data_IF_155639605657
#
_entry.id   IF_155639605657
#
_cell.length_a   1.000
_cell.length_b   1.000
_cell.length_c   1.000
_cell.angle_alpha   90.00
_cell.angle_beta   90.00
_cell.angle_gamma   90.00
#
_symmetry.space_group_name_H-M   'P 1'
#
loop_
_entity.id
_entity.type
_entity.pdbx_description
1 polymer ?
#
# COMPACT_ATOMS: atom_id res chain seq x y z
N UNK A 1 7.19 0.22 1.13
CA UNK A 1 7.41 1.28 2.61
C UNK A 1 6.25 2.51 2.08
N UNK A 2 7.23 3.00 0.96
CA UNK A 2 6.82 4.21 0.76
C UNK A 2 5.06 4.68 0.34
N UNK A 3 4.84 3.98 -0.55
CA UNK A 3 3.06 3.84 -1.10
C UNK A 3 2.48 3.87 0.22
N UNK A 4 2.60 2.27 0.69
CA UNK A 4 1.77 2.69 2.41
C UNK A 4 1.99 4.26 3.03
N UNK A 5 2.72 4.68 3.46
CA UNK A 5 2.93 5.70 4.09
C UNK A 5 2.67 6.91 3.24
N UNK A 6 2.16 6.79 2.26
CA UNK A 6 1.72 8.05 1.24
C UNK A 6 0.26 8.03 1.37
N UNK A 7 -0.12 6.68 1.24
CA UNK A 7 -2.04 5.93 1.38
C UNK A 7 -2.30 6.26 2.79
N UNK A 8 -1.56 6.34 4.06
CA UNK A 8 -1.94 6.51 5.63
C UNK A 8 -1.90 7.32 5.40
N UNK A 9 -1.55 8.98 5.10
CA UNK A 9 -2.00 10.23 4.95
C UNK A 9 -2.95 10.44 4.08
N UNK A 10 -3.77 9.69 3.29
CA UNK A 10 -5.13 10.20 2.21
C UNK A 10 -6.15 10.85 3.55
N UNK A 11 -6.11 10.64 4.69
CA UNK A 11 -7.19 11.42 5.26
C UNK A 11 -6.77 12.77 6.16
N UNK A 12 -5.61 13.06 6.08
CA UNK A 12 -4.58 14.18 6.88
C UNK A 12 -5.25 15.10 6.17
N UNK A 13 -5.14 16.60 6.61
CA UNK A 13 -4.58 17.94 6.03
C UNK A 13 -3.65 17.87 5.35
N UNK A 14 -3.40 17.63 3.85
CA UNK A 14 -2.58 18.01 3.40
C UNK A 14 -2.10 19.12 2.67
N UNK A 15 -0.86 20.25 2.66
CA UNK A 15 -0.42 21.08 1.51
C UNK A 15 -1.67 21.08 0.56
N UNK A 16 -1.88 22.67 0.00
CA UNK A 16 -2.57 22.69 -1.16
C UNK A 16 -1.95 22.36 -2.72
N UNK A 17 -0.89 21.87 -2.57
CA UNK A 17 0.12 21.82 -3.65
C UNK A 17 -0.03 20.19 -3.99
N UNK A 18 -0.34 19.40 -2.87
CA UNK A 18 -0.36 18.07 -3.09
C UNK A 18 -1.88 17.51 -4.16
N UNK A 19 -1.60 17.63 -4.91
CA UNK A 19 -2.56 17.23 -5.60
C UNK A 19 -3.20 15.76 -6.08
N UNK A 20 -2.64 14.60 -5.32
CA UNK A 20 -3.09 13.16 -4.95
C UNK A 20 -1.93 12.56 -4.76
N UNK A 21 -2.22 11.36 -4.81
CA UNK A 21 -1.37 10.12 -4.13
C UNK A 21 -0.85 9.33 -5.38
N UNK A 22 -0.07 9.04 -5.31
CA UNK A 22 0.49 7.90 -6.54
C UNK A 22 1.65 7.14 -5.84
N UNK A 23 0.19 5.96 -5.50
CA UNK A 23 0.95 4.62 -4.85
C UNK A 23 1.29 3.05 -5.52
N UNK A 24 2.93 2.48 -5.19
CA UNK A 24 2.75 1.75 -6.42
C UNK A 24 3.66 0.25 -5.69
N UNK A 25 3.26 -0.84 -5.55
CA UNK A 25 3.22 -2.08 -4.73
C UNK A 25 3.21 -1.78 -3.28
N UNK A 26 2.12 -1.10 -2.91
CA UNK A 26 1.68 -0.48 -1.49
C UNK A 26 0.75 -1.71 -0.80
N UNK A 27 1.47 -2.01 0.49
CA UNK A 27 0.65 -2.84 1.19
C UNK A 27 -0.42 -2.37 2.06
N UNK A 28 -1.88 -2.83 2.58
CA UNK A 28 -3.24 -2.46 3.01
C UNK A 28 -2.64 -2.34 4.67
N UNK A 29 -2.08 -2.88 4.96
CA UNK A 29 -1.89 -2.80 6.78
C UNK A 29 -0.51 -3.73 7.00
N UNK A 30 0.42 -3.38 7.75
CA UNK A 30 1.79 -3.77 8.46
C UNK A 30 1.54 -4.92 8.98
N UNK A 31 0.26 -5.43 9.46
CA UNK A 31 -0.07 -6.55 10.38
C UNK A 31 -0.15 -7.45 9.31
N UNK A 32 -0.71 -7.31 7.83
CA UNK A 32 -0.99 -8.22 6.76
C UNK A 32 0.17 -8.71 6.41
N UNK A 33 0.77 -7.93 5.95
CA UNK A 33 2.51 -8.32 5.24
C UNK A 33 3.60 -8.30 6.78
N UNK A 34 3.66 -8.85 7.91
CA UNK A 34 4.24 -8.74 8.55
C UNK A 34 3.57 -10.67 8.98
N UNK A 35 2.37 -10.84 8.97
CA UNK A 35 1.94 -12.08 8.71
C UNK A 35 1.98 -13.14 7.29
N UNK A 36 2.01 -12.08 6.59
CA UNK A 36 2.61 -13.04 5.39
C UNK A 36 4.20 -13.11 5.10
N UNK A 37 4.88 -12.46 5.58
CA UNK A 37 6.30 -12.95 5.96
C UNK A 37 6.64 -13.92 7.16
N UNK A 38 5.77 -14.08 8.28
CA UNK A 38 6.13 -15.07 9.12
C UNK A 38 5.55 -16.44 9.02
N UNK A 39 4.48 -16.65 7.74
CA UNK A 39 4.13 -17.81 7.07
C UNK A 39 5.62 -18.16 5.93
N UNK A 40 5.90 -17.17 5.35
CA UNK A 40 7.02 -17.59 4.09
C UNK A 40 8.25 -17.77 4.77
N UNK A 41 8.54 -17.47 6.27
CA UNK A 41 9.71 -18.28 7.18
C UNK A 41 9.22 -19.84 7.58
N UNK A 42 8.01 -20.14 7.24
CA UNK A 42 7.56 -21.53 7.85
C UNK A 42 7.24 -21.71 9.35
N UNK A 43 6.80 -20.14 9.74
CA UNK A 43 6.53 -19.74 11.40
C UNK A 43 5.23 -19.92 11.66
N UNK A 44 4.77 -20.07 12.83
CA UNK A 44 2.94 -19.92 12.99
C UNK A 44 2.73 -18.73 13.48
N UNK A 45 1.88 -18.55 12.49
CA UNK A 45 1.77 -16.87 12.62
C UNK A 45 1.03 -16.63 13.95
N UNK A 46 0.18 -17.51 14.77
CA UNK A 46 -0.98 -17.45 15.74
C UNK A 46 0.11 -16.76 17.50
N UNK A 47 1.35 -17.85 17.63
CA UNK A 47 2.32 -17.43 18.08
C UNK A 47 2.81 -15.96 18.08
N UNK A 48 3.77 -16.47 16.87
CA UNK A 48 4.81 -15.41 16.18
C UNK A 48 4.47 -14.17 16.11
N UNK A 49 3.42 -13.80 15.48
CA UNK A 49 2.46 -12.63 15.49
C UNK A 49 2.93 -11.51 16.71
N UNK A 50 2.19 -12.09 17.61
CA UNK A 50 2.10 -11.38 19.18
C UNK A 50 3.44 -10.65 19.84
N UNK A 51 4.85 -11.59 20.11
CA UNK A 51 6.10 -11.11 19.87
C UNK A 51 6.76 -10.13 19.06
N UNK A 52 5.76 -10.16 17.61
CA UNK A 52 6.41 -9.35 16.82
C UNK A 52 5.50 -7.69 17.00
N UNK A 53 4.62 -7.73 17.68
CA UNK A 53 3.84 -6.39 18.34
C UNK A 53 4.22 -6.14 19.22
N UNK A 54 4.73 -7.24 20.36
CA UNK A 54 5.78 -6.30 21.46
C UNK A 54 6.97 -5.92 21.16
N UNK A 55 7.78 -6.66 20.21
CA UNK A 55 9.09 -6.14 19.98
C UNK A 55 9.07 -4.76 19.65
N UNK A 56 7.98 -4.40 18.90
CA UNK A 56 7.76 -3.07 17.58
C UNK A 56 7.44 -2.61 19.23
N UNK A 57 6.42 -2.53 19.71
CA UNK A 57 6.16 -1.43 21.05
C UNK A 57 7.66 -1.35 21.84
N UNK A 58 7.88 -2.47 22.75
CA UNK A 58 9.23 -2.25 23.21
C UNK A 58 10.31 -1.49 22.96
N UNK A 59 10.73 -1.98 21.67
CA UNK A 59 12.42 -1.48 21.18
C UNK A 59 11.74 -0.37 20.20
N UNK A 60 10.68 -0.57 19.39
CA UNK A 60 10.31 0.59 18.45
C UNK A 60 9.53 1.43 18.58
N UNK A 61 8.99 1.65 19.70
CA UNK A 61 8.29 2.56 20.72
C UNK A 61 6.96 3.05 19.76
N UNK A 62 6.22 1.91 18.78
CA UNK A 62 5.14 2.13 18.21
C UNK A 62 4.44 1.08 18.50
N UNK A 63 3.29 1.62 17.92
CA UNK A 63 2.39 0.04 17.76
C UNK A 63 2.09 -0.09 15.66
N UNK A 64 1.71 -1.61 15.57
CA UNK A 64 1.79 -1.66 14.56
C UNK A 64 0.52 -1.36 13.94
N UNK A 65 -0.56 -1.52 14.60
CA UNK A 65 -2.14 -1.39 14.26
C UNK A 65 -2.41 0.21 14.29
N UNK A 66 -1.86 1.42 15.30
CA UNK A 66 -2.14 1.92 15.29
C UNK A 66 -2.42 3.14 13.40
N UNK A 67 -2.02 2.52 12.61
CA UNK A 67 -1.94 3.54 10.96
C UNK A 67 -1.83 2.02 9.98
N UNK A 68 -3.08 2.50 9.14
CA UNK A 68 -2.86 1.93 8.12
C UNK A 68 -3.60 2.56 6.64
N UNK A 69 -3.18 2.07 5.08
CA UNK A 69 -3.67 2.57 4.28
C UNK A 69 -5.13 2.20 4.46
N UNK A 70 -5.85 0.43 4.93
CA UNK A 70 -7.42 0.40 4.98
C UNK A 70 -8.12 1.55 6.09
N UNK A 71 -7.42 2.40 6.93
CA UNK A 71 -7.87 2.91 8.27
C UNK A 71 -8.32 4.46 7.64
N UNK A 72 -7.17 4.94 6.71
CA UNK A 72 -7.37 6.52 5.77
C UNK A 72 -8.12 6.48 4.71
N UNK A 73 -7.79 5.21 4.03
CA UNK A 73 -8.60 5.66 2.41
C UNK A 73 -10.13 5.57 2.46
N UNK A 74 -10.69 4.87 3.44
CA UNK A 74 -12.05 5.79 3.51
C UNK A 74 -12.86 6.77 3.75
N UNK A 75 -11.54 7.88 4.62
CA UNK A 75 -11.49 8.95 4.16
C UNK A 75 -11.21 9.82 3.41
N UNK A 76 -10.34 9.88 2.50
CA UNK A 76 -9.50 10.13 1.31
C UNK A 76 -10.18 11.16 1.26
N UNK A 77 -8.95 12.71 1.27
CA UNK A 77 -9.55 13.97 0.73
C UNK A 77 -8.71 13.96 -0.99
N UNK A 78 -7.71 13.34 -0.84
CA UNK A 78 -7.41 13.43 -2.24
C UNK A 78 -7.01 12.39 -3.33
N UNK A 79 -7.21 12.16 -4.41
CA UNK A 79 -7.37 11.39 -5.35
C UNK A 79 -6.13 10.60 -5.15
N UNK A 80 -6.22 9.50 -5.32
CA UNK A 80 -5.04 8.60 -5.56
C UNK A 80 -5.60 7.45 -6.66
N UNK A 81 -4.20 7.10 -7.39
CA UNK A 81 -3.67 5.89 -8.20
C UNK A 81 -2.99 4.95 -7.62
N UNK A 82 -3.60 3.75 -7.64
CA UNK A 82 -2.89 2.97 -7.31
C UNK A 82 -1.94 1.75 -8.99
N UNK A 83 -0.85 1.76 -8.67
CA UNK A 83 0.04 0.89 -9.22
C UNK A 83 0.20 -0.17 -9.07
N UNK A 84 0.48 -1.85 -9.19
CA UNK A 84 0.89 -2.78 -8.90
C UNK A 84 1.08 -3.87 -9.67
N UNK A 85 2.20 -4.54 -9.48
CA UNK A 85 3.00 -5.37 -10.44
C UNK A 85 1.97 -7.15 -9.97
N UNK A 86 1.71 -7.85 -10.95
CA UNK A 86 0.30 -8.83 -11.10
C UNK A 86 1.36 -9.79 -10.52
N UNK A 87 2.39 -9.75 -10.41
CA UNK A 87 3.23 -11.30 -10.42
C UNK A 87 4.70 -10.81 -9.08
N UNK A 88 3.93 -9.43 -8.54
CA UNK A 88 4.48 -9.30 -6.84
C UNK A 88 4.56 -10.25 -5.59
N UNK A 89 5.60 -11.30 -5.73
CA UNK A 89 5.68 -11.79 -4.28
C UNK A 89 5.59 -11.23 -3.12
N UNK A 90 6.61 -10.95 -3.15
CA UNK A 90 6.84 -9.75 -2.13
C UNK A 90 5.26 -9.25 -1.31
N UNK A 91 4.91 -7.93 -1.89
CA UNK A 91 3.71 -7.52 -1.52
C UNK A 91 2.45 -8.22 -2.65
N UNK A 92 1.47 -8.90 -2.11
CA UNK A 92 0.44 -9.41 -3.61
C UNK A 92 -0.42 -8.21 -3.80
N UNK A 93 -0.55 -7.78 -4.95
CA UNK A 93 -1.63 -7.44 -5.42
C UNK A 93 -2.69 -7.21 -5.11
N UNK A 94 -3.40 -7.92 -3.97
CA UNK A 94 -4.97 -7.78 -3.68
C UNK A 94 -5.23 -6.97 -2.52
N UNK A 95 -3.64 -6.75 -1.96
CA UNK A 95 -3.67 -5.88 -1.13
C UNK A 95 -3.90 -4.56 -1.20
N UNK A 96 -3.19 -3.68 -2.96
CA UNK A 96 -4.10 -2.60 -3.63
C UNK A 96 -5.18 -2.72 -3.84
N UNK A 97 -6.06 -4.08 -4.32
CA UNK A 97 -7.09 -4.22 -4.37
C UNK A 97 -8.26 -4.01 -3.42
N UNK A 98 -7.53 -4.25 -2.23
CA UNK A 98 -8.31 -3.67 -1.20
C UNK A 98 -8.40 -2.38 -0.75
N UNK A 99 -7.06 -1.77 -0.89
CA UNK A 99 -7.04 -0.66 -0.86
C UNK A 99 -7.87 0.75 -1.61
N UNK A 100 -7.74 -0.06 -3.07
CA UNK A 100 -8.74 0.53 -4.16
C UNK A 100 -10.58 0.74 -3.56
N UNK A 101 -10.39 -0.42 -3.07
CA UNK A 101 -11.68 -0.79 -2.53
C UNK A 101 -12.71 -0.19 -1.90
N UNK A 102 -11.49 0.44 -0.78
CA UNK A 102 -12.51 1.36 0.08
C UNK A 102 -11.85 2.87 0.09
N UNK A 103 -11.39 3.37 -0.80
CA UNK A 103 -11.01 4.27 -1.05
C UNK A 103 -12.12 5.62 -1.37
N UNK A 104 -12.44 6.63 -0.93
CA UNK A 104 -13.96 7.43 -0.73
C UNK A 104 -13.34 8.42 -1.90
N UNK A 105 -11.98 8.95 -2.14
CA UNK A 105 -11.99 9.59 -2.78
C UNK A 105 -12.08 9.09 -3.97
N UNK A 106 -11.87 10.03 -5.21
CA UNK A 106 -11.34 9.86 -6.99
C UNK A 106 -10.46 8.72 -6.90
N UNK A 107 -10.62 7.78 -7.37
CA UNK A 107 -9.21 6.84 -7.01
C UNK A 107 -9.67 5.82 -8.68
N UNK A 108 -8.24 5.47 -8.95
CA UNK A 108 -7.61 4.19 -10.29
C UNK A 108 -6.93 2.89 -9.66
N UNK A 109 -6.73 1.96 -10.30
CA UNK A 109 -6.20 1.20 -9.86
C UNK A 109 -5.43 0.33 -11.58
N UNK A 110 -4.46 0.79 -11.43
CA UNK A 110 -3.30 -0.08 -12.54
C UNK A 110 -2.57 -1.49 -12.13
N UNK A 111 -3.21 -2.68 -12.96
CA UNK A 111 -2.43 -3.82 -12.59
C UNK A 111 -1.55 -3.91 -14.03
N UNK A 112 -0.15 -4.08 -13.37
CA UNK A 112 0.84 -4.66 -14.46
C UNK A 112 1.34 -6.04 -14.97
N UNK A 113 0.54 -6.85 -15.53
CA UNK A 113 0.48 -8.15 -15.64
C UNK A 113 2.39 -8.03 -16.23
N UNK A 114 2.87 -9.52 -15.43
CA UNK A 114 4.69 -9.46 -15.72
C UNK A 114 5.35 -8.75 -14.68
N UNK A 115 4.76 -8.09 -14.32
CA UNK A 115 5.49 -6.83 -12.77
C UNK A 115 5.72 -7.34 -11.62
N UNK A 116 7.32 -7.57 -10.81
CA UNK A 116 7.19 -7.96 -9.69
C UNK A 116 7.07 -6.84 -9.17
N UNK A 117 7.61 -6.84 -7.65
CA UNK A 117 7.70 -5.99 -6.52
C UNK A 117 8.43 -4.49 -7.10
N UNK A 118 7.78 -3.50 -7.54
CA UNK A 118 7.94 -2.44 -7.64
C UNK A 118 8.82 -2.10 -8.96
N UNK A 119 8.54 -2.79 -9.46
CA UNK A 119 8.60 -2.98 -11.59
C UNK A 119 7.10 -2.61 -12.33
N UNK A 120 6.30 -2.09 -11.65
CA UNK A 120 5.10 -1.29 -12.81
C UNK A 120 5.99 -0.61 -13.62
N UNK A 121 6.56 0.16 -13.32
CA UNK A 121 7.00 1.35 -14.27
C UNK A 121 8.13 0.54 -15.04
N UNK A 122 9.27 0.23 -14.67
CA UNK A 122 10.22 -0.42 -15.77
C UNK A 122 9.47 -1.71 -16.76
N UNK A 123 8.72 -2.06 -16.48
CA UNK A 123 7.92 -3.25 -17.10
C UNK A 123 6.67 -2.89 -18.76
N UNK A 124 6.22 -1.41 -18.47
CA UNK A 124 4.99 -0.87 -19.18
C UNK A 124 5.04 0.42 -18.75
N UNK A 125 6.74 1.14 -19.27
CA UNK A 125 6.81 2.91 -18.58
C UNK A 125 5.84 4.05 -19.70
N UNK A 126 5.16 3.38 -20.61
CA UNK A 126 4.40 3.84 -21.42
C UNK A 126 3.13 4.65 -20.74
N UNK A 127 2.53 2.66 -20.83
CA UNK A 127 1.36 2.76 -19.91
C UNK A 127 1.06 3.79 -18.89
N UNK A 128 2.20 3.70 -18.04
CA UNK A 128 2.48 4.25 -16.31
C UNK A 128 2.37 5.63 -16.65
N UNK A 129 3.10 6.22 -17.45
CA UNK A 129 3.36 7.50 -17.70
C UNK A 129 1.93 8.17 -18.15
N UNK A 130 1.57 7.63 -19.14
CA UNK A 130 -0.18 7.65 -19.55
C UNK A 130 -1.02 7.83 -18.52
N UNK A 131 -1.77 6.55 -17.63
CA UNK A 131 -2.45 6.79 -16.86
C UNK A 131 -2.18 7.39 -15.43
N UNK A 132 -1.04 8.10 -15.09
CA UNK A 132 -0.74 8.76 -14.62
C UNK A 132 -0.93 9.78 -14.62
N UNK A 133 -0.55 10.53 -15.99
CA UNK A 133 -0.55 12.05 -16.07
C UNK A 133 -2.41 12.10 -16.55
N UNK A 134 -2.90 11.00 -17.12
CA UNK A 134 -4.39 11.07 -17.29
C UNK A 134 -5.09 11.50 -16.53
N UNK A 135 -4.17 10.73 -15.14
CA UNK A 135 -5.11 10.75 -13.76
C UNK A 135 -5.02 12.04 -12.84
N UNK A 136 -3.99 12.70 -13.39
CA UNK A 136 -4.43 13.70 -12.51
C UNK A 136 -3.90 15.08 -13.35
N UNK A 137 -4.67 15.22 -14.44
CA UNK A 137 -5.16 16.40 -15.23
C UNK A 137 -6.55 15.94 -14.94
#
# INVERSE_FOLDING_TARGET
MGASTVMSCADKDLPEEVIGILADCGYDCAGNIIRKVIRQMGLPVGPAYPFVKLGAKLFGRFDLEAVSPLMALPKAKVPVIFFHGEDDDFVPCDMSRACYEVCASRNRLVTVPGAGHGLSYPVDPERYLKEAGDFFR
#
